data_IF_729391778432
#
_entry.id   IF_729391778432
#
_cell.length_a   1.000
_cell.length_b   1.000
_cell.length_c   1.000
_cell.angle_alpha   90.00
_cell.angle_beta   90.00
_cell.angle_gamma   90.00
#
_symmetry.space_group_name_H-M   'P 1'
#
loop_
_entity.id
_entity.type
_entity.pdbx_description
1 polymer ?
#
# COMPACT_ATOMS: atom_id res chain seq x y z
N UNK A 1 66.71 30.64 -35.38
CA UNK A 1 65.10 30.69 -35.45
C UNK A 1 64.76 28.92 -34.91
N UNK A 2 64.49 28.94 -33.42
CA UNK A 2 63.50 27.67 -33.16
C UNK A 2 62.14 27.67 -32.86
N UNK A 3 61.77 26.49 -33.67
CA UNK A 3 60.47 26.57 -33.11
C UNK A 3 60.07 26.09 -32.53
N UNK A 4 58.96 26.41 -31.33
CA UNK A 4 57.96 25.32 -30.33
C UNK A 4 56.99 25.04 -30.88
N UNK A 5 56.86 23.87 -31.24
CA UNK A 5 55.64 23.76 -31.21
C UNK A 5 54.66 23.10 -29.95
N UNK A 6 53.87 23.71 -29.46
CA UNK A 6 52.98 23.35 -28.20
C UNK A 6 51.79 22.39 -28.81
N UNK A 7 52.25 21.29 -28.19
CA UNK A 7 50.94 20.15 -28.49
C UNK A 7 49.76 20.24 -27.22
N UNK A 8 48.70 21.13 -27.78
CA UNK A 8 47.83 20.67 -26.39
C UNK A 8 47.07 19.46 -26.83
N UNK A 9 46.95 18.68 -25.52
CA UNK A 9 46.44 17.77 -25.16
C UNK A 9 44.80 18.02 -24.91
N UNK A 10 44.22 17.62 -25.94
CA UNK A 10 42.60 17.33 -25.46
C UNK A 10 42.59 16.38 -24.47
N UNK A 11 42.20 16.48 -23.07
CA UNK A 11 41.60 15.56 -22.62
C UNK A 11 40.20 15.79 -22.41
N UNK A 12 39.58 14.80 -23.20
CA UNK A 12 38.42 14.08 -23.34
C UNK A 12 37.93 13.41 -22.05
N UNK A 13 37.19 14.31 -21.34
CA UNK A 13 35.98 13.71 -20.05
C UNK A 13 34.93 12.63 -20.74
N UNK A 14 34.96 11.13 -20.85
CA UNK A 14 34.20 10.71 -20.98
C UNK A 14 33.04 10.56 -19.37
N UNK A 15 31.89 11.67 -19.43
CA UNK A 15 31.31 11.16 -18.45
C UNK A 15 30.46 9.90 -19.16
N UNK A 16 30.85 9.01 -17.90
CA UNK A 16 30.11 7.83 -17.79
C UNK A 16 28.34 7.72 -17.23
N UNK A 17 27.74 8.05 -17.72
CA UNK A 17 26.29 7.97 -17.23
C UNK A 17 25.63 6.79 -17.03
N UNK A 18 26.23 6.49 -15.21
CA UNK A 18 25.63 4.84 -14.88
C UNK A 18 23.88 5.34 -14.59
N UNK A 19 23.48 5.56 -15.47
CA UNK A 19 21.98 4.88 -15.31
C UNK A 19 21.78 4.17 -14.14
N UNK A 20 21.61 4.56 -13.10
CA UNK A 20 20.77 3.57 -12.07
C UNK A 20 19.42 3.24 -12.75
N UNK A 21 19.20 1.98 -12.89
CA UNK A 21 18.08 1.22 -13.58
C UNK A 21 17.37 1.34 -12.04
N UNK A 22 16.46 2.24 -12.03
CA UNK A 22 15.65 2.18 -10.68
C UNK A 22 14.77 1.55 -11.19
N UNK A 23 14.46 0.05 -10.49
CA UNK A 23 13.54 -1.48 -10.23
C UNK A 23 12.98 -0.86 -9.55
N UNK A 24 11.81 -0.53 -9.97
CA UNK A 24 10.24 -0.10 -9.38
C UNK A 24 10.38 -1.17 -8.54
N UNK A 25 9.85 -1.12 -7.00
CA UNK A 25 10.13 -1.71 -5.92
C UNK A 25 8.53 -1.80 -6.05
N UNK A 26 8.19 -3.37 -6.61
CA UNK A 26 7.05 -4.30 -6.15
C UNK A 26 6.84 -4.91 -5.04
N UNK A 27 6.15 -5.21 -4.37
CA UNK A 27 5.89 -5.89 -3.67
C UNK A 27 4.61 -6.85 -3.07
N UNK A 28 4.30 -7.77 -3.97
CA UNK A 28 3.12 -8.43 -3.64
C UNK A 28 2.97 -9.86 -3.70
N UNK A 29 4.18 -10.49 -3.59
CA UNK A 29 4.87 -11.98 -3.18
C UNK A 29 5.85 -12.13 -2.63
N UNK A 30 6.43 -11.33 -2.28
CA UNK A 30 7.51 -11.28 -1.06
C UNK A 30 7.21 -11.62 0.41
N UNK A 31 7.68 -12.99 0.97
CA UNK A 31 7.73 -13.27 2.35
C UNK A 31 7.01 -12.72 3.36
N UNK A 32 8.17 -12.17 3.35
CA UNK A 32 8.15 -10.94 4.24
C UNK A 32 7.08 -9.81 4.38
N UNK A 33 6.81 -9.31 3.16
CA UNK A 33 5.74 -8.56 3.19
C UNK A 33 4.04 -8.63 3.50
N UNK A 34 4.05 -10.22 2.75
CA UNK A 34 2.89 -11.14 3.13
C UNK A 34 2.40 -11.20 4.58
N UNK A 35 3.96 -11.86 5.53
CA UNK A 35 3.68 -12.06 6.76
C UNK A 35 3.47 -10.93 7.54
N UNK A 36 3.80 -9.59 7.28
CA UNK A 36 3.64 -8.14 8.11
C UNK A 36 2.42 -8.14 7.51
N UNK A 37 2.05 -8.03 6.59
CA UNK A 37 0.38 -7.46 6.30
C UNK A 37 -0.97 -8.29 6.93
N UNK A 38 -0.59 -9.95 7.00
CA UNK A 38 -1.30 -10.73 7.64
C UNK A 38 -0.97 -10.34 9.57
N UNK A 39 -0.04 -10.77 9.83
CA UNK A 39 0.06 -9.71 11.27
C UNK A 39 -0.30 -9.33 11.72
N UNK A 40 0.11 -8.00 10.75
CA UNK A 40 -0.64 -6.80 11.34
C UNK A 40 -2.32 -6.41 11.70
N UNK A 41 -2.83 -7.21 10.24
CA UNK A 41 -4.25 -7.25 10.42
C UNK A 41 -4.64 -8.32 11.67
N UNK A 42 -4.02 -9.39 11.38
CA UNK A 42 -4.78 -10.10 12.61
C UNK A 42 -4.63 -10.08 14.00
N UNK A 43 -3.33 -9.05 14.50
CA UNK A 43 -3.39 -8.48 15.73
C UNK A 43 -4.41 -7.53 16.09
N UNK A 44 -5.03 -6.94 15.31
CA UNK A 44 -6.14 -6.13 15.63
C UNK A 44 -7.87 -6.77 15.92
N UNK A 45 -7.07 -7.84 15.00
CA UNK A 45 -8.52 -8.80 14.60
C UNK A 45 -8.65 -9.78 16.13
N UNK A 46 -7.57 -10.24 16.20
CA UNK A 46 -7.64 -11.31 17.54
C UNK A 46 -7.48 -10.28 18.95
N UNK A 47 -7.28 -9.47 19.09
CA UNK A 47 -7.95 -8.13 20.04
C UNK A 47 -9.73 -7.95 20.37
N UNK A 48 -10.15 -8.20 19.12
CA UNK A 48 -11.40 -8.36 19.58
C UNK A 48 -12.32 -9.67 19.07
N UNK A 49 -11.26 -10.63 19.10
CA UNK A 49 -11.62 -12.42 19.03
C UNK A 49 -12.66 -12.74 17.80
N UNK A 50 -12.30 -12.04 16.88
CA UNK A 50 -12.90 -11.87 15.36
C UNK A 50 -11.41 -13.63 14.46
N UNK A 51 -12.41 -13.68 13.74
CA UNK A 51 -11.76 -15.05 12.62
C UNK A 51 -9.95 -14.35 12.09
N UNK A 52 -9.31 -14.75 12.03
CA UNK A 52 -8.30 -14.52 11.13
C UNK A 52 -8.40 -14.30 9.67
N UNK A 53 -7.50 -13.02 9.25
CA UNK A 53 -8.19 -13.39 7.76
C UNK A 53 -6.44 -14.41 7.36
N UNK A 54 -7.09 -14.65 6.12
CA UNK A 54 -6.01 -15.38 5.15
C UNK A 54 -5.61 -14.86 4.29
N UNK A 55 -4.36 -14.85 3.87
CA UNK A 55 -3.35 -14.37 2.56
C UNK A 55 -4.93 -14.98 1.22
N UNK A 56 -4.79 -13.80 0.13
CA UNK A 56 -5.34 -14.44 -0.98
C UNK A 56 -4.49 -13.72 -2.05
N UNK A 57 -3.77 -14.53 -2.96
CA UNK A 57 -3.00 -13.86 -3.80
C UNK A 57 -3.84 -13.77 -5.55
N UNK A 58 -5.00 -13.96 -5.27
CA UNK A 58 -6.26 -12.80 -6.42
C UNK A 58 -6.31 -11.42 -6.42
N UNK A 59 -6.65 -11.64 -5.09
CA UNK A 59 -6.67 -10.12 -4.21
C UNK A 59 -5.06 -9.19 -4.60
N UNK A 60 -4.10 -9.81 -3.77
CA UNK A 60 -2.69 -9.25 -4.40
C UNK A 60 -3.01 -8.91 -5.80
N UNK A 61 -3.44 -9.66 -6.89
CA UNK A 61 -2.91 -9.48 -8.48
C UNK A 61 -4.16 -8.37 -8.73
N UNK A 62 -5.48 -8.26 -8.13
CA UNK A 62 -5.82 -7.07 -8.24
C UNK A 62 -5.60 -6.13 -7.88
N UNK A 63 -4.75 -5.90 -6.30
CA UNK A 63 -4.07 -5.10 -5.47
C UNK A 63 -3.28 -4.04 -6.23
N UNK A 64 -2.49 -5.04 -7.18
CA UNK A 64 -1.55 -4.84 -7.92
C UNK A 64 -1.38 -4.01 -8.84
N UNK A 65 -2.57 -4.50 -9.80
CA UNK A 65 -3.03 -3.60 -11.00
C UNK A 65 -3.43 -2.05 -10.44
N UNK A 66 -4.05 -2.11 -9.51
CA UNK A 66 -4.86 -0.72 -9.17
C UNK A 66 -3.18 -0.40 -8.04
N UNK A 67 -2.69 -0.34 -7.16
CA UNK A 67 -1.22 0.29 -6.73
C UNK A 67 -0.16 0.77 -7.98
N UNK A 68 -0.18 0.07 -9.36
CA UNK A 68 0.36 0.13 -10.33
C UNK A 68 0.05 1.84 -10.83
N UNK A 69 -1.49 1.80 -11.37
CA UNK A 69 -2.23 2.54 -12.08
C UNK A 69 -2.23 3.71 -10.85
N UNK A 70 -2.41 4.35 -9.67
CA UNK A 70 -2.34 4.93 -8.98
C UNK A 70 -0.44 5.78 -8.96
N UNK A 71 0.62 4.35 -8.52
CA UNK A 71 1.82 5.30 -8.78
C UNK A 71 2.40 6.10 -10.10
N UNK A 72 1.02 5.20 -11.39
CA UNK A 72 1.21 6.28 -12.95
C UNK A 72 1.10 7.36 -12.88
N UNK A 73 -0.08 7.67 -11.75
CA UNK A 73 -1.02 9.02 -12.10
C UNK A 73 -0.60 9.74 -10.90
N UNK A 74 -0.10 9.14 -10.15
CA UNK A 74 0.47 9.88 -9.24
C UNK A 74 -0.59 10.73 -8.20
N UNK A 75 -1.48 9.91 -7.94
CA UNK A 75 -2.91 10.23 -7.14
C UNK A 75 -3.25 9.43 -6.11
N UNK A 76 -3.78 9.53 -5.21
CA UNK A 76 -4.37 7.92 -4.18
C UNK A 76 -5.79 8.29 -4.25
N UNK A 77 -6.62 6.94 -5.03
CA UNK A 77 -7.86 7.10 -4.95
C UNK A 77 -8.16 5.95 -5.18
N UNK A 78 -9.26 5.90 -4.61
CA UNK A 78 -10.09 4.42 -4.30
C UNK A 78 -10.42 4.04 -5.93
N UNK A 79 -10.48 2.70 -6.32
CA UNK A 79 -11.20 2.19 -7.40
C UNK A 79 -12.35 1.85 -7.26
N UNK A 80 -13.50 3.20 -8.35
CA UNK A 80 -14.70 2.89 -8.26
C UNK A 80 -15.23 2.08 -9.26
N UNK A 81 -14.51 1.15 -9.51
CA UNK A 81 -14.59 -0.11 -10.30
C UNK A 81 -14.98 -1.93 -9.76
N UNK A 82 -14.82 -1.79 -8.52
CA UNK A 82 -15.28 -2.64 -7.43
C UNK A 82 -16.60 -2.85 -7.23
N UNK A 83 -17.38 -1.78 -7.19
CA UNK A 83 -18.64 -1.92 -6.99
C UNK A 83 -19.25 -2.39 -5.75
N UNK A 84 -18.06 -2.45 -4.67
CA UNK A 84 -18.53 -3.58 -3.79
C UNK A 84 -18.58 -4.66 -3.90
N UNK A 85 -18.04 -5.13 -4.86
CA UNK A 85 -16.74 -6.61 -4.63
C UNK A 85 -16.64 -7.32 -4.22
N UNK A 86 -15.23 -5.90 -4.09
CA UNK A 86 -14.54 -5.88 -3.32
C UNK A 86 -14.71 -4.84 -2.17
N UNK A 87 -13.44 -5.06 -0.67
CA UNK A 87 -13.57 -3.87 0.09
C UNK A 87 -12.34 -3.20 -0.22
N UNK A 88 -11.48 -1.75 -0.14
CA UNK A 88 -9.96 -1.48 -0.43
C UNK A 88 -9.87 -0.54 0.53
N UNK A 89 -8.46 -0.66 1.28
CA UNK A 89 -7.68 0.02 1.60
C UNK A 89 -6.71 0.54 0.88
N UNK A 90 -6.30 1.85 1.01
CA UNK A 90 -5.19 2.49 0.51
C UNK A 90 -4.20 3.69 1.26
N UNK A 91 -3.19 3.35 1.11
CA UNK A 91 -1.91 4.36 1.50
C UNK A 91 -1.09 5.10 0.61
N UNK A 92 -0.86 5.89 1.10
CA UNK A 92 0.36 6.40 0.15
C UNK A 92 1.24 7.82 1.29
N UNK A 93 2.47 7.39 0.70
CA UNK A 93 3.36 8.20 1.69
C UNK A 93 4.84 8.50 0.55
N UNK A 94 5.70 8.93 1.15
CA UNK A 94 7.06 9.33 0.50
C UNK A 94 7.92 7.83 0.49
N UNK A 95 8.51 7.77 -0.69
CA UNK A 95 8.77 5.92 -0.86
C UNK A 95 10.06 5.68 -0.41
N UNK A 96 10.49 4.83 0.19
CA UNK A 96 11.11 4.35 1.01
C UNK A 96 11.27 5.00 2.49
N UNK A 97 10.09 5.60 3.03
CA UNK A 97 10.36 6.01 4.37
C UNK A 97 9.58 5.45 5.52
N UNK A 98 8.62 4.50 5.17
CA UNK A 98 7.93 3.93 6.44
C UNK A 98 7.68 2.03 6.16
N UNK A 99 8.39 1.29 7.18
CA UNK A 99 7.98 0.11 7.04
C UNK A 99 6.63 -0.11 6.82
N UNK A 100 6.17 -1.59 6.31
CA UNK A 100 5.09 -2.22 5.96
C UNK A 100 4.18 -1.85 7.40
N UNK A 101 4.85 -2.07 8.53
CA UNK A 101 4.08 -2.09 9.78
C UNK A 101 3.08 -0.86 9.86
N UNK A 102 4.47 0.49 9.76
CA UNK A 102 4.01 1.63 9.48
C UNK A 102 2.52 2.03 8.79
N UNK A 103 2.73 1.10 7.73
CA UNK A 103 1.67 1.61 6.50
C UNK A 103 0.34 1.22 7.16
N UNK A 104 0.02 -0.15 7.82
CA UNK A 104 -1.12 -0.70 8.54
C UNK A 104 -1.39 0.12 9.69
N UNK A 105 -0.49 -0.03 10.19
CA UNK A 105 -0.50 1.15 11.85
C UNK A 105 -1.40 2.23 11.57
N UNK A 106 -1.15 3.14 10.71
CA UNK A 106 -2.04 4.06 10.13
C UNK A 106 -3.60 4.15 9.88
N UNK A 107 -3.88 2.81 9.59
CA UNK A 107 -5.34 1.90 9.55
C UNK A 107 -5.74 2.00 10.60
N UNK A 108 -4.78 1.10 11.59
CA UNK A 108 -5.35 0.53 13.08
C UNK A 108 -5.61 1.64 13.87
N UNK A 109 -4.47 3.00 13.68
CA UNK A 109 -4.93 3.93 14.83
C UNK A 109 -6.02 5.07 14.36
N UNK A 110 -6.90 4.81 13.24
CA UNK A 110 -8.17 5.76 13.08
C UNK A 110 -9.42 4.72 14.84
N UNK A 111 -8.43 3.60 14.75
CA UNK A 111 -9.38 3.26 16.05
C UNK A 111 -9.86 3.78 17.83
N UNK A 112 -9.07 4.96 17.53
CA UNK A 112 -9.28 5.97 18.49
C UNK A 112 -10.41 7.37 17.94
N UNK A 113 -10.59 6.96 16.80
CA UNK A 113 -11.73 7.69 16.31
C UNK A 113 -13.21 7.05 16.31
N UNK A 114 -13.05 5.68 16.19
CA UNK A 114 -14.06 4.54 16.49
C UNK A 114 -14.82 4.24 17.73
N UNK A 115 -16.37 4.34 17.74
CA UNK A 115 -16.79 3.79 18.97
C UNK A 115 -17.98 2.71 18.13
N UNK A 116 -18.21 1.63 18.60
CA UNK A 116 -19.02 0.85 18.25
C UNK A 116 -20.25 0.47 17.79
N UNK A 117 -20.84 0.32 16.90
CA UNK A 117 -22.26 1.60 16.29
C UNK A 117 -22.22 0.58 14.63
N UNK A 118 -23.11 1.16 14.26
CA UNK A 118 -23.74 0.92 12.55
C UNK A 118 -22.73 2.15 11.85
N UNK A 119 -21.83 1.45 10.96
CA UNK A 119 -21.63 1.92 10.00
C UNK A 119 -22.27 2.73 9.19
N UNK A 120 -22.05 3.99 8.29
CA UNK A 120 -20.58 4.77 8.96
C UNK A 120 -20.40 5.43 10.31
N UNK A 121 -22.00 6.10 10.91
CA UNK A 121 -22.00 6.12 12.05
C UNK A 121 -21.51 5.70 13.18
N UNK A 122 -20.41 4.83 13.20
CA UNK A 122 -19.41 4.45 14.55
C UNK A 122 -18.55 5.33 14.39
N UNK A 123 -18.18 6.70 14.29
CA UNK A 123 -17.10 7.15 14.67
C UNK A 123 -17.26 8.55 14.28
N UNK A 124 -16.19 9.59 14.86
CA UNK A 124 -15.69 10.96 14.41
C UNK A 124 -14.77 11.06 13.46
N UNK A 125 -15.12 11.62 12.30
CA UNK A 125 -13.78 11.79 11.30
C UNK A 125 -13.60 10.07 10.40
N UNK A 126 -12.31 9.69 10.22
CA UNK A 126 -11.59 9.06 9.48
C UNK A 126 -11.64 7.44 10.40
N UNK A 127 -12.36 6.41 10.10
CA UNK A 127 -12.21 5.51 10.78
C UNK A 127 -12.39 3.97 9.35
N UNK A 128 -12.69 4.22 8.26
CA UNK A 128 -13.30 3.59 7.45
C UNK A 128 -12.10 2.49 7.04
N UNK A 129 -10.49 2.76 7.33
CA UNK A 129 -9.78 1.48 7.12
C UNK A 129 -9.50 0.29 8.14
N UNK A 130 -9.77 1.29 9.43
CA UNK A 130 -10.09 0.32 10.62
C UNK A 130 -10.84 -0.12 10.32
N UNK A 131 -11.84 0.27 10.03
CA UNK A 131 -13.58 -0.70 10.43
C UNK A 131 -13.52 -1.89 9.04
N UNK A 132 -13.10 -1.80 8.03
CA UNK A 132 -12.60 -2.50 6.71
C UNK A 132 -11.72 -3.71 7.36
N UNK A 133 -10.27 -3.37 8.06
CA UNK A 133 -9.71 -4.38 8.70
C UNK A 133 -10.44 -5.37 9.85
N UNK A 134 -11.12 -4.99 10.40
CA UNK A 134 -11.61 -5.65 11.84
C UNK A 134 -13.14 -6.01 11.33
N UNK A 135 -13.54 -5.81 9.60
CA UNK A 135 -15.22 -6.70 9.46
C UNK A 135 -14.89 -7.85 9.88
N UNK A 136 -15.99 -8.07 10.69
CA UNK A 136 -16.27 -9.58 10.98
C UNK A 136 -16.42 -10.70 9.84
N UNK A 137 -17.28 -10.48 8.93
CA UNK A 137 -17.61 -10.93 7.76
C UNK A 137 -16.72 -11.24 6.61
N UNK A 138 -15.40 -10.40 6.72
CA UNK A 138 -14.51 -10.27 5.65
C UNK A 138 -13.41 -11.62 6.54
N UNK A 139 -13.24 -12.37 5.29
CA UNK A 139 -12.22 -13.73 5.62
C UNK A 139 -10.91 -13.60 5.06
N UNK A 140 -10.63 -13.20 4.02
CA UNK A 140 -9.37 -12.64 3.38
C UNK A 140 -8.74 -11.07 2.67
N UNK A 141 -7.47 -11.22 2.58
CA UNK A 141 -6.70 -9.79 2.41
C UNK A 141 -5.74 -10.57 1.33
N UNK A 142 -5.70 -9.36 0.59
CA UNK A 142 -4.55 -9.41 -0.49
C UNK A 142 -3.80 -7.95 -0.98
N UNK A 143 -2.46 -7.40 -1.43
CA UNK A 143 -1.94 -6.40 -1.07
C UNK A 143 -1.06 -6.36 -1.78
N UNK A 144 -0.66 -4.81 -2.28
CA UNK A 144 0.48 -5.27 -3.24
C UNK A 144 0.83 -3.83 -2.89
N UNK A 145 2.56 -3.21 -3.13
CA UNK A 145 3.05 -2.03 -3.05
C UNK A 145 3.30 -1.34 -4.62
N UNK A 146 3.18 -0.60 -5.06
CA UNK A 146 3.71 0.05 -5.94
C UNK A 146 4.12 1.59 -5.66
N UNK A 147 5.83 1.73 -6.35
CA UNK A 147 6.63 2.98 -6.07
C UNK A 147 6.32 3.70 -7.28
N UNK A 148 6.62 5.35 -8.05
CA UNK A 148 6.98 6.07 -8.77
C UNK A 148 7.79 6.60 -8.78
N UNK A 149 9.14 6.03 -7.35
CA UNK A 149 10.13 6.61 -7.13
C UNK A 149 10.26 7.65 -6.56
N UNK A 150 9.13 8.48 -6.13
CA UNK A 150 8.79 9.51 -5.13
C UNK A 150 7.76 9.58 -4.01
N UNK A 151 7.03 8.47 -4.74
CA UNK A 151 5.83 8.04 -3.40
C UNK A 151 5.51 6.46 -3.57
N UNK A 152 5.27 5.94 -2.43
CA UNK A 152 5.02 4.14 -2.14
C UNK A 152 3.55 4.72 -1.95
N UNK A 153 2.40 3.39 -2.95
CA UNK A 153 1.16 3.17 -2.88
C UNK A 153 0.88 1.71 -2.27
N UNK A 154 0.66 1.72 -1.31
CA UNK A 154 0.10 0.19 -0.50
C UNK A 154 -1.42 -0.01 -1.03
N UNK A 155 -1.90 -0.65 -1.61
CA UNK A 155 -3.26 -1.16 -1.54
C UNK A 155 -3.50 -2.67 -1.32
N UNK A 156 -4.63 -2.50 -0.47
CA UNK A 156 -5.24 -3.78 0.06
C UNK A 156 -6.83 -3.97 -0.48
N UNK A 157 -7.03 -5.52 -0.79
CA UNK A 157 -8.31 -6.15 -1.41
C UNK A 157 -8.55 -6.70 -0.90
N UNK A 158 -10.01 -6.64 0.05
CA UNK A 158 -10.60 -7.76 1.33
C UNK A 158 -12.05 -8.49 0.63
N UNK A 159 -11.67 -9.83 0.75
CA UNK A 159 -13.09 -10.44 0.48
C UNK A 159 -13.69 -11.45 1.46
N UNK A 160 -15.10 -11.57 1.75
CA UNK A 160 -16.12 -10.15 1.17
C UNK A 160 -15.32 -9.27 1.77
N UNK A 161 -16.33 -8.03 0.94
CA UNK A 161 -15.79 -6.71 1.17
C UNK A 161 -16.86 -5.87 2.41
N UNK A 162 -15.86 -5.22 3.36
CA UNK A 162 -16.13 -4.58 4.53
C UNK A 162 -16.87 -3.62 4.20
N UNK A 163 -17.30 -2.47 5.59
CA UNK A 163 -17.84 -1.10 5.51
C UNK A 163 -19.16 -1.22 4.71
N UNK A 164 -20.02 -2.00 5.17
CA UNK A 164 -21.25 -2.63 4.39
C UNK A 164 -21.89 -1.50 5.40
N UNK A 165 -23.05 -0.42 4.49
CA UNK A 165 -23.91 0.95 5.15
C UNK A 165 -25.12 0.18 6.10
N UNK A 166 -25.07 0.88 7.14
CA UNK A 166 -26.41 -0.29 7.50
C UNK A 166 -26.00 -1.29 8.76
N UNK A 167 -24.81 -1.72 8.77
CA UNK A 167 -23.71 -2.96 9.39
C UNK A 167 -22.89 -2.53 10.57
N UNK A 168 -22.82 -3.44 11.17
CA UNK A 168 -21.49 -3.57 12.40
C UNK A 168 -20.52 -4.05 12.00
N UNK A 169 -19.43 -3.07 12.27
CA UNK A 169 -17.73 -3.88 11.76
C UNK A 169 -17.87 -5.09 12.30
N UNK A 170 -18.44 -5.91 13.71
CA UNK A 170 -18.15 -6.87 14.03
C UNK A 170 -19.23 -6.92 15.31
#
# INVERSE_FOLDING_TARGET
MRFNYFLLSSFLLFLTYTGRCQTSKIASGDSLFISTILSQHNTYRTALELPALSWSSTLAQDALVWARHLAKVDNGQHDRSLAGKEGENLWWGTADAFSYTDMVTAWGNEKANFHYGVFPDCGKGMIGHYTQMVWKNTQAVGCALATNGKMDYLVCRYSPAGNVIGQKPY
#
